data_IF_878631211429
#
_entry.id   IF_878631211429
#
_cell.length_a   1.000
_cell.length_b   1.000
_cell.length_c   1.000
_cell.angle_alpha   90.00
_cell.angle_beta   90.00
_cell.angle_gamma   90.00
#
_symmetry.space_group_name_H-M   'P 1'
#
loop_
_entity.id
_entity.type
_entity.pdbx_description
1 polymer ?
#
# COMPACT_ATOMS: atom_id res chain seq x y z
N UNK A 1 13.54 -15.32 -29.30
CA UNK A 1 12.09 -16.04 -29.58
C UNK A 1 11.17 -15.99 -28.02
N UNK A 2 12.05 -16.38 -26.99
CA UNK A 2 11.15 -16.66 -25.89
C UNK A 2 11.12 -15.15 -24.94
N UNK A 3 11.50 -14.25 -25.38
CA UNK A 3 11.39 -12.56 -24.95
C UNK A 3 10.16 -12.30 -25.80
N UNK A 4 10.23 -12.41 -26.72
CA UNK A 4 8.72 -11.95 -27.62
C UNK A 4 7.09 -12.61 -27.12
N UNK A 5 7.59 -13.37 -26.60
CA UNK A 5 6.20 -14.36 -26.10
C UNK A 5 6.14 -13.38 -24.39
N UNK A 6 6.75 -13.27 -23.84
CA UNK A 6 6.63 -12.65 -22.40
C UNK A 6 6.00 -11.07 -22.04
N UNK A 7 6.21 -10.42 -23.11
CA UNK A 7 5.88 -9.08 -24.06
C UNK A 7 4.76 -8.62 -24.27
N UNK A 8 3.57 -9.38 -24.68
CA UNK A 8 2.47 -9.40 -25.21
C UNK A 8 1.25 -9.46 -24.74
N UNK A 9 1.42 -9.38 -23.29
CA UNK A 9 -0.10 -8.97 -22.38
C UNK A 9 -0.55 -7.82 -22.90
N UNK A 10 -1.83 -8.43 -23.67
CA UNK A 10 -3.07 -7.48 -24.28
C UNK A 10 -3.69 -7.29 -23.07
N UNK A 11 -4.12 -6.41 -22.48
CA UNK A 11 -5.17 -6.48 -21.20
C UNK A 11 -6.26 -6.87 -21.97
N UNK A 12 -7.35 -7.65 -21.40
CA UNK A 12 -8.62 -8.64 -22.21
C UNK A 12 -9.60 -7.17 -21.22
N UNK A 13 -10.71 -6.88 -21.72
CA UNK A 13 -11.72 -6.15 -21.61
C UNK A 13 -12.36 -7.61 -20.85
N UNK A 14 -12.81 -7.21 -19.77
CA UNK A 14 -13.61 -8.10 -18.64
C UNK A 14 -15.27 -8.43 -19.32
N UNK A 15 -15.33 -7.33 -19.93
CA UNK A 15 -17.10 -7.73 -20.37
C UNK A 15 -17.56 -7.29 -18.81
N UNK A 16 -19.01 -7.47 -19.11
CA UNK A 16 -20.14 -7.07 -17.35
C UNK A 16 -20.68 -8.26 -17.09
N UNK A 17 -20.89 -8.13 -15.90
CA UNK A 17 -21.15 -9.33 -14.96
C UNK A 17 -22.81 -8.96 -14.88
N UNK A 18 -23.53 -10.04 -15.66
CA UNK A 18 -24.87 -9.78 -15.54
C UNK A 18 -25.48 -10.36 -14.47
N UNK A 19 -25.69 -10.38 -13.67
CA UNK A 19 -26.42 -10.88 -12.20
C UNK A 19 -27.85 -11.69 -13.02
N UNK A 20 -28.38 -11.23 -13.65
CA UNK A 20 -29.79 -12.02 -14.03
C UNK A 20 -31.14 -11.16 -13.38
N UNK A 21 -30.57 -10.53 -12.11
CA UNK A 21 -31.46 -9.63 -11.08
C UNK A 21 -31.81 -8.14 -11.88
N UNK A 22 -33.22 -8.13 -11.83
CA UNK A 22 -33.22 -6.31 -12.24
C UNK A 22 -32.92 -5.58 -11.36
N UNK A 23 -32.57 -5.73 -10.25
CA UNK A 23 -32.57 -4.99 -8.94
C UNK A 23 -30.79 -4.24 -9.12
N UNK A 24 -30.07 -5.36 -9.08
CA UNK A 24 -28.75 -5.04 -9.43
C UNK A 24 -28.30 -4.23 -10.60
N UNK A 25 -27.33 -3.38 -10.48
CA UNK A 25 -26.43 -2.60 -11.70
C UNK A 25 -25.85 -3.83 -12.58
N UNK A 26 -25.52 -3.83 -13.90
CA UNK A 26 -24.31 -4.30 -14.49
C UNK A 26 -22.94 -3.75 -14.01
N UNK A 27 -22.55 -4.67 -13.68
CA UNK A 27 -20.65 -4.70 -12.91
C UNK A 27 -19.93 -4.92 -13.76
N UNK A 28 -18.61 -4.11 -14.28
CA UNK A 28 -17.57 -4.53 -14.99
C UNK A 28 -16.87 -5.41 -14.53
N UNK A 29 -16.43 -6.78 -15.00
CA UNK A 29 -15.90 -7.62 -14.64
C UNK A 29 -13.89 -6.75 -14.50
N UNK A 30 -13.77 -7.37 -13.39
CA UNK A 30 -12.31 -6.50 -13.56
C UNK A 30 -11.36 -7.35 -14.14
N UNK A 31 -10.67 -6.81 -15.03
CA UNK A 31 -9.36 -7.47 -16.49
C UNK A 31 -8.29 -7.80 -15.39
N UNK A 32 -8.08 -6.43 -14.80
CA UNK A 32 -6.76 -5.81 -14.04
C UNK A 32 -5.47 -7.22 -14.25
N UNK A 33 -4.48 -7.57 -14.52
CA UNK A 33 -3.83 -8.33 -14.34
C UNK A 33 -3.21 -7.91 -12.74
N UNK A 34 -3.78 -8.70 -11.44
CA UNK A 34 -2.71 -8.59 -10.11
C UNK A 34 -1.45 -7.88 -9.85
N UNK A 35 -1.09 -8.65 -10.86
CA UNK A 35 0.45 -8.68 -10.87
C UNK A 35 0.91 -7.08 -11.35
N UNK A 36 -0.14 -6.74 -11.92
CA UNK A 36 0.03 -4.91 -12.48
C UNK A 36 -0.36 -3.60 -11.12
N UNK A 37 -0.86 -4.27 -9.99
CA UNK A 37 -1.67 -3.27 -9.39
C UNK A 37 -0.68 -3.36 -8.20
N UNK A 38 -1.00 -2.08 -7.09
CA UNK A 38 -0.45 -1.92 -5.90
C UNK A 38 0.52 -2.49 -5.50
N UNK A 39 1.43 -2.39 -4.90
CA UNK A 39 2.25 -3.24 -4.20
C UNK A 39 1.84 -3.68 -2.51
N UNK A 40 0.48 -2.99 -2.30
CA UNK A 40 -0.46 -3.59 -1.48
C UNK A 40 -1.78 -3.71 -1.91
N UNK A 41 -2.01 -5.25 -2.49
CA UNK A 41 -3.21 -4.91 -3.09
C UNK A 41 -3.91 -5.86 -2.31
N UNK A 42 -5.23 -5.52 -2.97
CA UNK A 42 -6.91 -6.30 -1.96
C UNK A 42 -6.91 -7.64 -3.12
N UNK A 43 -6.73 -8.91 -2.72
CA UNK A 43 -7.13 -10.28 -3.04
C UNK A 43 -8.24 -10.97 -2.99
N UNK A 44 -9.37 -9.95 -2.76
CA UNK A 44 -10.36 -10.58 -2.47
C UNK A 44 -11.07 -10.84 -0.78
N UNK A 45 -10.40 -11.59 0.24
CA UNK A 45 -10.33 -11.60 1.56
C UNK A 45 -8.99 -11.41 2.07
N UNK A 46 -8.38 -10.86 1.56
CA UNK A 46 -6.82 -10.26 1.97
C UNK A 46 -6.03 -9.24 1.41
N UNK A 47 -5.00 -9.13 2.32
CA UNK A 47 -3.89 -8.14 1.10
C UNK A 47 -2.89 -9.02 1.31
N UNK A 48 -2.22 -8.71 -0.09
CA UNK A 48 -1.10 -9.21 -0.54
C UNK A 48 0.06 -7.90 -0.39
N UNK A 49 1.04 -8.26 0.32
CA UNK A 49 2.20 -7.11 -0.12
C UNK A 49 3.10 -7.60 -0.69
N UNK A 50 3.25 -6.85 -1.69
CA UNK A 50 4.48 -7.25 -2.52
C UNK A 50 5.49 -6.40 -2.82
N UNK A 51 6.98 -7.00 -2.76
CA UNK A 51 8.17 -6.19 -2.89
C UNK A 51 9.08 -7.14 -3.52
N UNK A 52 10.38 -6.11 -4.20
CA UNK A 52 11.43 -6.83 -4.94
C UNK A 52 12.07 -7.10 -3.66
N UNK A 53 13.22 -8.07 -3.36
CA UNK A 53 14.45 -8.24 -2.38
C UNK A 53 14.29 -9.99 -2.00
N UNK A 54 13.96 -10.82 -2.75
CA UNK A 54 13.45 -12.27 -2.62
C UNK A 54 14.93 -12.65 -1.38
N UNK A 55 15.48 -12.05 -1.41
CA UNK A 55 17.33 -12.15 0.08
C UNK A 55 16.57 -11.48 1.17
N UNK A 56 15.73 -10.53 1.28
CA UNK A 56 15.61 -10.07 2.51
C UNK A 56 14.74 -10.15 3.36
N UNK A 57 14.40 -9.61 4.49
CA UNK A 57 13.84 -9.65 5.72
C UNK A 57 12.64 -9.26 5.51
N UNK A 58 11.41 -10.22 5.53
CA UNK A 58 9.90 -9.32 5.48
C UNK A 58 9.68 -8.58 7.10
N UNK A 59 10.54 -8.74 7.90
CA UNK A 59 10.10 -8.52 9.31
C UNK A 59 9.73 -7.00 9.05
N UNK A 60 10.62 -6.02 9.03
CA UNK A 60 10.46 -4.59 9.10
C UNK A 60 9.14 -3.92 7.47
N UNK A 61 8.96 -4.36 6.85
CA UNK A 61 7.51 -4.21 6.38
C UNK A 61 6.34 -4.87 7.23
N UNK A 62 6.47 -5.97 7.38
CA UNK A 62 5.17 -6.46 8.17
C UNK A 62 4.87 -5.61 9.26
N UNK A 63 5.93 -5.66 10.35
CA UNK A 63 6.13 -4.47 11.46
C UNK A 63 5.32 -2.98 11.31
N UNK A 64 5.77 -2.42 10.12
CA UNK A 64 5.40 -1.19 9.45
C UNK A 64 3.63 -1.37 9.59
N UNK A 65 3.39 -2.20 8.52
CA UNK A 65 2.06 -2.67 8.01
C UNK A 65 1.08 -3.08 8.99
N UNK A 66 1.73 -3.86 9.79
CA UNK A 66 0.53 -4.17 11.49
C UNK A 66 0.69 -3.10 11.93
N UNK A 67 1.24 -2.34 12.12
CA UNK A 67 1.18 -1.06 13.22
C UNK A 67 0.50 0.30 12.46
N UNK A 68 0.23 0.26 11.30
CA UNK A 68 -0.86 1.39 9.77
C UNK A 68 -2.03 1.02 10.56
N UNK A 69 -2.25 -0.65 9.85
CA UNK A 69 -3.51 -1.21 10.43
C UNK A 69 -3.92 -1.47 11.68
N UNK A 70 -3.03 -1.51 12.79
CA UNK A 70 -3.59 -1.17 14.28
C UNK A 70 -3.99 0.01 14.66
N UNK A 71 -3.41 1.04 14.06
CA UNK A 71 -3.99 2.73 14.59
C UNK A 71 -5.25 2.70 13.26
N UNK A 72 -5.58 2.23 12.09
CA UNK A 72 -6.75 2.37 11.68
C UNK A 72 -7.74 1.56 12.39
N UNK A 73 -7.56 0.13 12.59
CA UNK A 73 -8.77 -0.05 13.17
C UNK A 73 -9.25 0.35 14.59
N UNK A 74 -7.98 0.76 15.53
CA UNK A 74 -8.63 1.66 16.52
C UNK A 74 -9.08 2.68 16.37
N UNK A 75 -8.65 3.51 15.47
CA UNK A 75 -9.58 4.81 15.16
C UNK A 75 -11.14 4.40 14.68
N UNK A 76 -11.04 3.22 14.15
CA UNK A 76 -12.44 2.79 13.46
C UNK A 76 -13.25 2.14 14.75
N UNK A 77 -12.43 1.70 15.87
CA UNK A 77 -12.84 1.70 17.20
C UNK A 77 -13.52 2.31 17.57
N UNK A 78 -13.00 3.32 18.19
CA UNK A 78 -13.27 4.75 18.67
C UNK A 78 -14.05 5.23 18.22
N UNK A 79 -14.57 5.42 16.99
CA UNK A 79 -15.57 5.65 16.71
C UNK A 79 -16.95 4.68 16.39
N UNK A 80 -17.18 3.38 16.39
CA UNK A 80 -18.07 2.47 16.43
C UNK A 80 -18.71 2.18 17.90
N UNK A 81 -17.20 2.23 18.97
CA UNK A 81 -17.74 1.75 20.20
C UNK A 81 -19.11 2.97 20.70
N UNK A 82 -18.79 3.99 20.61
CA UNK A 82 -19.54 5.40 20.52
C UNK A 82 -21.57 5.33 20.12
N UNK A 83 -21.06 4.66 18.98
CA UNK A 83 -22.96 4.49 18.32
C UNK A 83 -23.84 3.61 19.10
N UNK A 84 -25.16 4.68 18.99
CA UNK A 84 -26.18 3.47 18.97
C UNK A 84 -27.13 2.55 18.29
N UNK A 85 -26.84 3.17 17.13
CA UNK A 85 -26.92 2.23 15.49
C UNK A 85 -25.75 1.65 14.81
N UNK A 86 -25.29 0.30 15.13
CA UNK A 86 -23.99 -0.24 14.97
C UNK A 86 -23.96 -0.19 13.26
N UNK A 87 -24.85 -0.82 12.74
CA UNK A 87 -25.00 -1.01 11.33
C UNK A 87 -25.00 0.38 10.41
N UNK A 88 -25.47 1.59 10.75
CA UNK A 88 -25.38 2.37 10.12
C UNK A 88 -24.05 3.21 10.32
N UNK A 89 -23.65 2.89 11.88
CA UNK A 89 -21.99 3.45 11.55
C UNK A 89 -21.06 3.29 11.00
N UNK A 90 -21.57 2.27 10.76
CA UNK A 90 -20.14 1.08 10.16
C UNK A 90 -20.52 1.85 8.63
N UNK A 91 -22.09 2.15 8.36
CA UNK A 91 -21.94 2.19 6.82
C UNK A 91 -21.68 3.77 6.36
N UNK A 92 -21.75 4.73 7.37
CA UNK A 92 -21.22 6.33 7.07
C UNK A 92 -19.45 6.27 7.74
N UNK A 93 -18.74 5.12 8.18
CA UNK A 93 -17.69 5.30 8.39
C UNK A 93 -16.89 4.56 7.25
N UNK A 94 -17.37 3.94 6.84
CA UNK A 94 -16.74 3.27 5.23
C UNK A 94 -17.30 4.38 4.12
N UNK A 95 -18.00 4.58 4.17
CA UNK A 95 -18.10 6.07 3.38
C UNK A 95 -17.54 7.34 3.39
N UNK A 96 -17.26 7.84 4.70
CA UNK A 96 -16.45 8.58 4.59
C UNK A 96 -15.08 8.45 4.58
N UNK A 97 -14.30 7.29 5.47
CA UNK A 97 -13.47 6.40 4.72
C UNK A 97 -12.87 6.67 3.10
N UNK A 98 -13.89 5.77 2.45
CA UNK A 98 -14.09 6.00 1.01
C UNK A 98 -13.98 7.41 0.00
N UNK A 99 -14.30 8.79 0.90
CA UNK A 99 -14.66 9.92 0.24
C UNK A 99 -13.06 10.64 0.51
N UNK A 100 -12.63 10.48 2.26
CA UNK A 100 -11.29 11.20 2.32
C UNK A 100 -9.98 10.10 1.90
N UNK A 101 -10.21 9.15 1.44
CA UNK A 101 -8.76 8.38 0.81
C UNK A 101 -8.99 8.14 -0.28
N UNK A 102 -9.63 8.66 -1.72
CA UNK A 102 -10.15 8.53 -2.72
C UNK A 102 -8.76 8.62 -3.53
N UNK A 103 -8.25 10.02 -3.14
CA UNK A 103 -6.84 9.69 -3.45
C UNK A 103 -5.81 8.82 -3.74
N UNK A 104 -5.84 8.02 -3.06
CA UNK A 104 -5.22 6.19 -2.83
C UNK A 104 -5.63 5.07 -3.68
N UNK A 105 -7.04 5.24 -4.18
CA UNK A 105 -7.66 4.31 -4.95
C UNK A 105 -7.32 4.35 -6.29
N UNK A 106 -6.80 3.29 -6.79
CA UNK A 106 -6.37 3.44 -8.12
C UNK A 106 -6.66 1.57 -8.32
N UNK A 107 -7.61 1.71 -9.77
CA UNK A 107 -7.73 0.82 -10.18
C UNK A 107 -6.87 0.67 -12.07
N UNK A 108 -5.59 -0.19 -12.41
CA UNK A 108 -5.56 0.26 -13.50
C UNK A 108 -3.54 -0.45 -13.68
N UNK A 109 -2.91 0.17 -14.84
CA UNK A 109 -1.67 -0.32 -14.99
C UNK A 109 -0.50 0.25 -13.69
N UNK A 110 -0.23 -0.28 -12.52
CA UNK A 110 0.66 0.88 -11.52
C UNK A 110 1.83 0.92 -12.13
N UNK A 111 2.60 0.39 -13.34
CA UNK A 111 4.28 0.31 -13.78
C UNK A 111 3.41 1.31 -15.33
N UNK A 112 2.90 2.15 -15.37
CA UNK A 112 2.50 2.82 -16.64
C UNK A 112 3.38 4.60 -16.10
N UNK A 113 4.05 5.35 -16.97
CA UNK A 113 4.18 6.43 -17.04
C UNK A 113 2.89 7.23 -16.78
N UNK A 114 2.03 7.02 -16.77
CA UNK A 114 0.71 8.31 -16.72
C UNK A 114 0.23 8.13 -15.17
N UNK A 115 0.33 6.88 -14.94
CA UNK A 115 0.03 6.32 -13.23
C UNK A 115 1.21 7.25 -12.54
N UNK A 116 2.24 7.47 -12.59
CA UNK A 116 3.17 7.91 -11.72
C UNK A 116 2.94 9.65 -11.86
N UNK A 117 2.46 10.07 -13.40
CA UNK A 117 2.02 11.24 -12.86
C UNK A 117 0.80 11.76 -12.61
N UNK A 118 0.19 10.95 -12.77
CA UNK A 118 -1.04 10.80 -11.43
C UNK A 118 -1.06 11.30 -10.31
N UNK A 119 -0.13 9.70 -9.86
CA UNK A 119 0.18 9.79 -8.67
C UNK A 119 0.54 11.01 -7.63
N UNK A 120 1.90 11.69 -8.50
CA UNK A 120 2.29 13.01 -8.27
C UNK A 120 1.30 13.97 -8.29
N UNK A 121 0.15 14.02 -8.71
CA UNK A 121 -0.44 15.23 -9.10
C UNK A 121 -1.68 14.58 -7.93
N UNK A 122 -1.93 13.64 -7.52
CA UNK A 122 -2.89 13.29 -6.39
C UNK A 122 -2.35 13.41 -5.09
N UNK A 123 -0.90 13.88 -4.99
CA UNK A 123 -0.06 14.09 -3.67
C UNK A 123 0.42 12.78 -2.76
N UNK A 124 0.68 12.19 -4.43
CA UNK A 124 1.33 10.66 -3.59
C UNK A 124 2.59 10.76 -3.99
N UNK A 125 3.54 10.47 -2.40
CA UNK A 125 4.80 10.24 -2.67
C UNK A 125 5.33 9.14 -3.46
N UNK A 126 6.79 9.29 -4.31
CA UNK A 126 7.33 8.71 -4.70
C UNK A 126 8.54 8.45 -4.52
N UNK A 127 9.08 7.62 -3.52
CA UNK A 127 10.71 7.60 -3.29
C UNK A 127 11.12 6.39 -3.60
N UNK A 128 11.74 7.19 -4.98
CA UNK A 128 12.83 5.99 -5.81
C UNK A 128 13.83 5.51 -5.21
N UNK A 129 14.35 6.29 -4.06
CA UNK A 129 16.11 5.46 -3.37
C UNK A 129 15.64 5.35 -1.90
N UNK A 130 16.20 4.25 -1.02
CA UNK A 130 16.00 3.96 0.21
C UNK A 130 17.03 5.80 1.01
N UNK A 131 17.55 6.04 0.47
CA UNK A 131 18.21 7.58 0.91
C UNK A 131 16.92 8.60 1.18
N UNK A 132 16.26 8.33 -0.14
CA UNK A 132 14.67 9.35 0.29
C UNK A 132 13.87 8.82 1.00
N UNK A 133 13.74 7.39 1.19
CA UNK A 133 12.37 6.70 1.98
C UNK A 133 13.70 6.62 3.48
N UNK A 134 14.05 6.25 4.02
CA UNK A 134 14.80 6.18 5.43
C UNK A 134 14.22 7.31 6.38
N UNK A 135 14.42 9.10 5.76
CA UNK A 135 13.69 9.90 6.62
C UNK A 135 12.37 9.63 7.00
N UNK A 136 11.63 8.74 6.50
CA UNK A 136 10.35 8.81 6.68
C UNK A 136 9.80 7.84 8.14
N UNK A 137 11.13 7.04 8.14
CA UNK A 137 10.70 6.38 9.86
C UNK A 137 10.78 7.39 11.01
N UNK A 138 11.83 8.42 11.20
CA UNK A 138 12.50 9.25 11.84
C UNK A 138 11.09 10.66 11.81
N UNK A 139 10.32 10.40 11.30
CA UNK A 139 8.84 11.45 11.01
C UNK A 139 8.51 11.62 12.20
N UNK A 140 7.68 12.77 12.95
CA UNK A 140 7.33 12.85 14.04
C UNK A 140 5.64 11.89 13.56
N UNK A 141 4.92 11.38 13.09
CA UNK A 141 4.25 11.04 12.83
C UNK A 141 4.49 9.99 12.99
N UNK A 142 6.02 9.30 12.37
CA UNK A 142 6.00 7.98 12.43
C UNK A 142 6.01 7.41 13.86
N UNK A 143 7.27 8.57 14.75
CA UNK A 143 7.30 7.96 15.80
C UNK A 143 6.40 7.95 16.71
N UNK A 144 5.61 9.08 16.39
CA UNK A 144 4.12 9.31 17.59
C UNK A 144 3.16 7.25 17.17
N UNK A 145 3.02 7.42 15.91
CA UNK A 145 2.98 5.73 15.41
C UNK A 145 2.90 4.68 16.20
N UNK A 146 4.29 4.78 16.22
CA UNK A 146 5.27 3.85 17.01
C UNK A 146 5.34 3.67 18.57
N UNK A 147 5.54 4.77 19.29
CA UNK A 147 5.53 4.74 20.44
C UNK A 147 4.01 4.95 21.08
N UNK A 148 3.11 5.30 20.62
CA UNK A 148 1.80 4.53 20.62
C UNK A 148 1.67 3.05 20.85
N UNK A 149 1.69 2.20 20.31
CA UNK A 149 1.59 1.29 20.16
C UNK A 149 2.40 0.40 20.55
N UNK A 150 3.83 1.12 21.25
CA UNK A 150 4.65 0.23 22.25
C UNK A 150 5.53 -0.39 21.44
N UNK A 151 5.38 -0.08 19.90
CA UNK A 151 6.45 -0.78 19.23
C UNK A 151 8.16 -0.44 19.06
N UNK A 152 7.90 0.65 18.61
CA UNK A 152 9.23 1.32 18.78
C UNK A 152 9.00 3.07 19.77
N UNK A 153 10.59 3.19 20.36
CA UNK A 153 10.62 4.39 20.74
C UNK A 153 11.41 5.39 19.68
N UNK A 154 11.76 6.68 19.97
CA UNK A 154 12.64 6.97 18.70
C UNK A 154 13.57 7.04 19.01
N UNK A 155 14.43 6.85 19.92
CA UNK A 155 15.46 6.45 19.89
C UNK A 155 15.97 5.00 18.70
N UNK A 156 15.07 4.04 18.82
CA UNK A 156 14.95 3.16 18.28
C UNK A 156 14.97 2.99 16.74
N UNK A 157 14.05 3.97 16.66
CA UNK A 157 14.06 4.28 14.97
C UNK A 157 14.89 4.96 14.25
N UNK A 158 15.46 5.94 15.42
CA UNK A 158 17.17 6.61 14.94
C UNK A 158 18.18 5.59 14.49
N UNK A 159 18.36 5.09 15.53
CA UNK A 159 19.02 3.26 15.09
C UNK A 159 19.38 3.13 14.23
N UNK A 160 17.63 2.42 14.09
CA UNK A 160 17.04 1.59 12.89
C UNK A 160 17.71 2.30 11.89
N UNK A 161 17.25 3.68 11.45
CA UNK A 161 17.55 4.63 10.32
C UNK A 161 19.03 4.41 10.20
N UNK A 162 19.68 4.61 10.78
CA UNK A 162 21.19 5.10 10.53
C UNK A 162 21.89 3.36 9.99
N UNK A 163 21.19 2.27 10.71
CA UNK A 163 21.78 0.89 10.02
C UNK A 163 21.23 0.47 8.81
N UNK A 164 20.08 1.17 8.54
CA UNK A 164 19.32 1.14 7.40
C UNK A 164 20.43 1.82 5.87
N UNK A 165 20.98 3.63 6.44
CA UNK A 165 21.97 4.03 5.76
C UNK A 165 23.20 3.22 5.50
N UNK A 166 23.62 3.13 6.60
CA UNK A 166 25.15 1.76 7.25
C UNK A 166 24.60 0.68 5.73
N UNK A 167 23.45 0.41 5.65
CA UNK A 167 23.34 -1.22 5.24
C UNK A 167 23.34 -0.48 3.25
N UNK A 168 22.42 0.23 3.09
CA UNK A 168 22.51 1.05 1.73
C UNK A 168 23.81 1.32 1.27
N UNK A 169 24.74 1.89 2.22
CA UNK A 169 26.11 2.36 1.42
C UNK A 169 27.08 1.08 0.82
N UNK A 170 26.83 0.47 1.89
CA UNK A 170 27.70 -1.27 1.52
C UNK A 170 27.14 -1.56 0.55
N UNK A 171 25.95 -2.21 0.28
CA UNK A 171 25.29 -2.69 -1.20
C UNK A 171 25.91 -1.60 -2.30
N UNK A 172 25.86 -0.73 -2.20
CA UNK A 172 26.13 0.56 -3.36
C UNK A 172 27.53 0.44 -3.39
N UNK A 173 28.46 0.18 -2.45
CA UNK A 173 29.90 0.08 -2.58
C UNK A 173 30.48 -1.34 -3.06
N UNK A 174 29.75 -2.31 -3.13
CA UNK A 174 29.64 -3.80 -3.72
C UNK A 174 28.93 -3.94 -4.99
N UNK A 175 28.37 -3.71 -5.28
CA UNK A 175 27.33 -3.35 -6.84
C UNK A 175 28.73 -1.93 -7.64
N UNK A 176 29.40 -0.99 -7.04
CA UNK A 176 30.18 -0.23 -7.72
C UNK A 176 31.95 -0.76 -8.23
N UNK A 177 31.95 -2.14 -7.23
CA UNK A 177 33.79 -2.80 -7.44
C UNK A 177 33.20 -4.03 -8.06
N UNK A 178 31.85 -4.83 -8.72
CA UNK A 178 31.62 -5.22 -9.52
C UNK A 178 31.71 -5.53 -10.88
#
# INVERSE_FOLDING_TARGET
EFRRVLFRSHSKKGGTLRTGVNILPDLDKDATDRNRTSPFAFTGNKFEFRMVGSSDSVASANTVLNTIVAEAFKEAADQLEQAEDFDMAVHDLIKELLAAHRRVIFNGNGYSEEWVKEAEQRGLPNLRSMVDAIPALVTDKAVKLFEEFGVFTRAELESRAEVEYESYAKSINIEAKT
#
